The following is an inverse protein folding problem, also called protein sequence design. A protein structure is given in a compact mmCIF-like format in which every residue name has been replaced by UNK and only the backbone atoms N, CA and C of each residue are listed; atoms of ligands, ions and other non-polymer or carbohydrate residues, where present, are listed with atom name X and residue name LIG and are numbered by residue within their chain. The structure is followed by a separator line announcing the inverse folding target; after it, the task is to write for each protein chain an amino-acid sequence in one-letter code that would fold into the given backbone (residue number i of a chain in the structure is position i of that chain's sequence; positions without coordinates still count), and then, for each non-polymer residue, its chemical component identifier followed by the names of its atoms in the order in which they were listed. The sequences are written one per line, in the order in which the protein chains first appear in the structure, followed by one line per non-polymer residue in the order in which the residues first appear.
data_IF_781064494509
#
_entry.id   IF_781064494509
#
_cell.length_a   1.000
_cell.length_b   1.000
_cell.length_c   1.000
_cell.angle_alpha   90.00
_cell.angle_beta   90.00
_cell.angle_gamma   90.00
#
_symmetry.space_group_name_H-M   'P 1'
#
loop_
_entity.id
_entity.type
_entity.pdbx_description
1 polymer ?
#
# COMPACT_ATOMS: atom_id res chain seq x y z
N UNK A 1 24.88 3.33 2.81
CA UNK A 1 23.61 3.24 2.07
C UNK A 1 23.20 2.02 2.53
N UNK A 2 21.77 2.33 2.90
CA UNK A 2 20.43 1.66 3.36
C UNK A 2 20.19 0.48 1.58
N UNK A 3 20.16 -0.89 2.10
CA UNK A 3 19.64 -1.29 1.21
C UNK A 3 17.89 -1.79 1.20
N UNK A 4 17.39 -1.33 0.10
CA UNK A 4 16.39 -1.06 -0.16
C UNK A 4 15.51 -2.36 -0.85
N UNK A 5 15.09 -3.10 -0.41
CA UNK A 5 14.48 -4.51 -0.95
C UNK A 5 12.90 -4.55 -1.04
N UNK A 6 12.27 -5.54 -2.69
CA UNK A 6 10.79 -4.88 -2.63
C UNK A 6 10.67 -6.48 -2.26
N UNK A 7 9.53 -6.89 -2.10
CA UNK A 7 9.25 -8.39 -1.50
C UNK A 7 8.01 -8.62 -1.84
N UNK A 8 7.78 -9.16 -2.99
CA UNK A 8 6.44 -10.04 -3.30
C UNK A 8 5.49 -10.77 -1.78
N UNK A 9 4.51 -10.57 -1.60
CA UNK A 9 4.01 -11.40 -0.99
C UNK A 9 2.40 -11.29 -0.47
N UNK A 10 1.58 -11.60 0.47
CA UNK A 10 0.32 -11.57 0.60
C UNK A 10 -0.01 -11.28 1.88
N UNK A 11 -1.48 -10.77 2.04
CA UNK A 11 -2.07 -10.17 2.97
C UNK A 11 -1.50 -10.44 4.50
N UNK A 12 -0.80 -11.98 4.36
CA UNK A 12 -0.70 -12.68 5.58
C UNK A 12 0.26 -12.45 6.42
N UNK A 13 1.35 -11.84 5.44
CA UNK A 13 2.94 -11.41 5.80
C UNK A 13 2.68 -10.23 6.81
N UNK A 14 2.97 -10.67 8.09
CA UNK A 14 2.96 -9.92 9.41
C UNK A 14 3.80 -8.39 9.28
N UNK A 15 4.73 -8.38 8.22
CA UNK A 15 5.56 -6.90 8.38
C UNK A 15 4.30 -5.62 7.84
N UNK A 16 3.44 -6.56 6.49
CA UNK A 16 2.46 -5.62 6.05
C UNK A 16 1.48 -5.28 6.81
N UNK A 17 0.80 -6.40 8.01
CA UNK A 17 -0.08 -6.22 8.56
C UNK A 17 -0.02 -4.74 9.57
N UNK A 18 1.49 -4.79 10.33
CA UNK A 18 2.33 -3.33 10.92
C UNK A 18 2.06 -2.64 10.26
N UNK A 19 2.15 -2.75 9.02
CA UNK A 19 2.14 -1.55 8.06
C UNK A 19 1.02 -0.92 8.43
N UNK A 20 0.00 -1.72 7.75
CA UNK A 20 -1.02 -1.39 7.60
C UNK A 20 -1.87 -1.08 9.28
N UNK A 21 -1.69 -0.96 10.12
CA UNK A 21 -1.72 -0.96 11.08
C UNK A 21 -1.23 0.80 11.24
N UNK A 22 -0.29 1.15 10.93
CA UNK A 22 0.76 2.21 11.04
C UNK A 22 -0.30 3.41 10.02
N UNK A 23 -0.59 2.51 9.13
CA UNK A 23 -1.61 3.55 8.12
C UNK A 23 -2.86 3.58 8.67
N UNK A 24 -3.65 3.04 9.02
CA UNK A 24 -5.11 3.08 9.59
C UNK A 24 -4.91 3.88 11.06
N UNK A 25 -3.96 3.97 11.62
CA UNK A 25 -3.94 5.09 12.97
C UNK A 25 -3.81 6.43 12.21
N UNK A 26 -2.91 6.65 11.43
CA UNK A 26 -2.36 7.70 10.92
C UNK A 26 -3.91 8.07 9.33
N UNK A 27 -4.78 7.21 9.80
CA UNK A 27 -5.89 7.94 8.76
C UNK A 27 -6.67 8.14 10.14
N UNK A 28 -7.25 7.54 10.68
CA UNK A 28 -7.60 8.09 12.09
C UNK A 28 -7.25 9.40 12.62
N UNK A 29 -6.15 9.68 12.48
CA UNK A 29 -5.85 10.69 13.11
C UNK A 29 -6.25 11.92 12.15
N UNK A 30 -6.05 11.63 10.90
CA UNK A 30 -6.24 12.90 10.15
C UNK A 30 -7.83 13.32 9.68
N UNK A 31 -8.91 12.07 9.88
CA UNK A 31 -9.69 12.19 9.34
C UNK A 31 -10.79 12.00 10.65
N UNK A 32 -10.52 12.06 11.96
CA UNK A 32 -11.30 12.44 13.17
C UNK A 32 -12.64 12.01 12.24
N UNK A 33 -13.50 12.85 12.77
CA UNK A 33 -15.18 12.40 12.26
C UNK A 33 -15.72 11.27 11.72
N UNK A 34 -14.71 11.08 10.81
CA UNK A 34 -15.01 9.90 9.36
C UNK A 34 -14.32 8.41 9.80
N UNK A 35 -14.07 8.82 11.39
CA UNK A 35 -13.33 7.13 11.52
C UNK A 35 -13.68 6.18 11.53
N UNK A 36 -15.31 6.18 12.13
CA UNK A 36 -16.05 4.97 12.23
C UNK A 36 -16.48 5.03 10.24
N UNK A 37 -16.12 5.59 9.40
CA UNK A 37 -16.69 5.41 7.98
C UNK A 37 -15.71 4.66 7.81
N UNK A 38 -14.02 5.28 8.07
CA UNK A 38 -12.43 5.08 7.52
C UNK A 38 -12.13 3.67 7.94
N UNK A 39 -12.16 3.09 9.16
CA UNK A 39 -12.14 2.08 9.62
C UNK A 39 -12.71 0.91 9.24
N UNK A 40 -14.22 1.41 8.35
CA UNK A 40 -14.86 -0.18 8.07
C UNK A 40 -14.23 0.06 6.66
N UNK A 41 -13.96 0.78 5.81
CA UNK A 41 -13.45 0.59 4.99
C UNK A 41 -12.26 0.42 4.57
N UNK A 42 -11.26 0.25 5.97
CA UNK A 42 -9.60 0.04 5.62
C UNK A 42 -9.77 -1.51 6.72
N UNK A 43 -11.00 -2.52 6.47
CA UNK A 43 -10.11 -3.29 7.09
C UNK A 43 -9.36 -4.04 6.43
N UNK A 44 -8.81 -5.30 6.68
CA UNK A 44 -7.79 -6.19 6.60
C UNK A 44 -8.50 -7.03 5.48
N UNK A 45 -8.49 -6.39 4.13
CA UNK A 45 -8.70 -7.65 3.56
C UNK A 45 -8.26 -8.60 2.81
N UNK A 46 -8.53 -10.17 2.59
CA UNK A 46 -7.38 -11.10 2.04
C UNK A 46 -7.18 -10.47 0.11
N UNK A 47 -5.78 -9.74 0.24
CA UNK A 47 -5.15 -9.38 -0.31
C UNK A 47 -4.02 -10.48 -1.13
N UNK A 48 -3.87 -11.26 -2.17
CA UNK A 48 -3.38 -11.89 -2.85
C UNK A 48 -1.83 -11.56 -3.15
N UNK A 49 -1.65 -10.32 -3.66
CA UNK A 49 -1.32 -9.59 -4.84
C UNK A 49 -0.63 -7.94 -3.45
N UNK A 50 0.88 -8.41 -2.88
CA UNK A 50 1.16 -7.61 -1.64
C UNK A 50 2.70 -7.48 -1.76
N UNK A 51 3.16 -5.83 -2.27
CA UNK A 51 4.63 -5.68 -1.94
C UNK A 51 4.97 -4.87 -0.58
N UNK A 52 5.99 -5.80 0.00
CA UNK A 52 6.57 -4.87 0.87
C UNK A 52 8.14 -4.47 1.00
N UNK A 53 8.25 -2.92 1.27
CA UNK A 53 9.61 -2.74 0.92
C UNK A 53 10.64 -2.50 2.37
N UNK A 54 11.72 -3.14 2.27
CA UNK A 54 12.83 -2.86 3.43
C UNK A 54 13.82 -2.28 3.52
N UNK A 55 13.95 -1.66 4.48
CA UNK A 55 15.17 -1.07 4.23
C UNK A 55 16.24 -1.71 5.27
N UNK A 56 17.09 -2.58 5.06
CA UNK A 56 18.32 -3.12 5.52
C UNK A 56 17.80 -4.30 6.62
N UNK A 57 16.53 -4.98 6.17
CA UNK A 57 15.56 -6.04 6.67
C UNK A 57 14.25 -5.27 7.85
N UNK A 58 14.44 -4.11 7.75
CA UNK A 58 13.32 -3.12 8.35
C UNK A 58 12.09 -2.90 7.39
N UNK A 59 11.28 -3.49 7.99
CA UNK A 59 9.21 -2.77 6.50
C UNK A 59 9.65 -1.42 6.70
N UNK A 60 9.67 -0.65 5.50
CA UNK A 60 9.30 0.88 5.56
C UNK A 60 8.10 1.07 4.48
N UNK A 61 7.67 0.10 3.82
CA UNK A 61 6.69 0.61 3.14
C UNK A 61 5.72 -0.66 2.24
N UNK A 62 4.89 -0.17 1.89
CA UNK A 62 3.74 -1.52 1.66
C UNK A 62 3.51 -0.69 0.52
N UNK A 63 2.36 -1.83 -0.27
CA UNK A 63 1.03 -1.79 -1.32
C UNK A 63 0.35 -2.62 -1.65
N UNK A 64 -0.56 -2.62 -2.40
CA UNK A 64 -1.20 -4.01 -2.78
C UNK A 64 -2.40 -3.44 -4.30
N UNK A 65 -1.93 -4.81 -4.77
CA UNK A 65 -3.43 -4.42 -5.65
C UNK A 65 -4.61 -5.85 -5.51
N UNK A 66 -5.60 -5.43 -5.82
CA UNK A 66 -6.86 -6.70 -5.92
C UNK A 66 -7.56 -6.34 -7.13
N UNK A 67 -8.09 -7.24 -7.84
CA UNK A 67 -9.40 -7.10 -8.81
C UNK A 67 -10.11 -5.89 -9.10
N UNK A 68 -10.16 -5.12 -9.55
CA UNK A 68 -11.48 -4.41 -9.41
C UNK A 68 -12.69 -4.92 -10.51
N UNK A 69 -12.10 -4.87 -11.93
CA UNK A 69 -12.61 -6.18 -12.50
C UNK A 69 -12.11 -6.53 -13.44
N UNK A 70 -12.35 -7.35 -14.82
CA UNK A 70 -11.70 -8.58 -14.93
C UNK A 70 -10.52 -7.67 -16.12
N UNK A 71 -10.43 -6.48 -16.07
CA UNK A 71 -9.42 -5.61 -16.30
C UNK A 71 -8.85 -4.55 -16.16
N UNK A 72 -9.55 -4.66 -15.19
CA UNK A 72 -9.09 -3.33 -13.75
C UNK A 72 -8.33 -3.97 -12.46
N UNK A 73 -7.00 -3.18 -12.23
CA UNK A 73 -6.80 -4.14 -10.77
C UNK A 73 -6.50 -2.72 -10.05
N UNK A 74 -7.12 -2.44 -8.39
CA UNK A 74 -7.13 -1.40 -7.74
C UNK A 74 -5.92 -1.41 -6.67
N UNK A 75 -5.13 -0.11 -6.95
CA UNK A 75 -3.93 -0.20 -6.03
C UNK A 75 -4.94 0.31 -4.58
N UNK A 76 -4.25 -0.96 -3.17
CA UNK A 76 -4.46 -0.34 -2.12
C UNK A 76 -3.40 -1.03 -1.58
N UNK A 77 -3.66 0.28 0.01
CA UNK A 77 -2.80 0.14 0.90
C UNK A 77 -1.66 0.30 0.93
N UNK A 78 -1.47 1.32 -0.31
CA UNK A 78 -0.62 2.67 -0.30
C UNK A 78 0.13 3.02 1.22
N UNK A 79 1.19 3.30 1.19
CA UNK A 79 2.02 3.17 2.75
C UNK A 79 3.46 3.21 2.73
N UNK A 80 4.07 4.65 3.22
CA UNK A 80 5.49 4.86 3.27
C UNK A 80 5.72 5.45 4.75
N UNK A 81 6.39 4.47 5.68
CA UNK A 81 7.18 5.71 7.01
C UNK A 81 7.15 6.78 6.74
N UNK A 82 7.27 7.82 7.48
CA UNK A 82 6.97 9.47 7.32
C UNK A 82 8.51 9.68 7.14
N UNK A 83 9.24 8.94 7.74
CA UNK A 83 11.11 9.36 7.53
C UNK A 83 11.43 8.73 6.75
N UNK A 84 10.25 7.79 5.68
CA UNK A 84 11.31 7.50 4.53
C UNK A 84 10.53 8.24 3.09
N UNK A 85 9.64 9.12 3.49
CA UNK A 85 8.82 9.39 2.16
C UNK A 85 9.47 10.64 1.60
N UNK A 86 9.61 10.55 0.11
CA UNK A 86 10.11 11.98 -0.53
C UNK A 86 11.31 11.56 -0.74
N UNK A 87 11.50 10.01 -1.00
CA UNK A 87 12.94 9.51 -1.65
C UNK A 87 12.39 8.81 -2.54
N UNK A 88 11.01 8.71 -3.35
CA UNK A 88 10.57 7.73 -4.42
C UNK A 88 10.62 6.49 -4.15
N UNK A 89 10.50 6.16 -2.53
CA UNK A 89 10.24 5.07 -2.61
C UNK A 89 8.69 4.50 -2.89
N UNK A 90 7.45 5.45 -2.71
CA UNK A 90 6.23 5.23 -3.22
C UNK A 90 5.79 4.91 -4.57
N UNK A 91 6.64 5.42 -5.60
CA UNK A 91 6.71 5.31 -6.49
C UNK A 91 7.09 4.09 -7.27
N UNK A 92 8.33 3.19 -6.34
CA UNK A 92 8.56 2.46 -6.74
C UNK A 92 8.02 1.05 -6.65
N UNK A 93 7.76 1.15 -5.15
CA UNK A 93 6.04 0.32 -4.70
C UNK A 93 5.08 0.19 -5.68
N UNK A 94 4.83 1.33 -6.30
CA UNK A 94 3.77 1.24 -6.98
C UNK A 94 4.22 1.27 -8.82
N UNK A 95 5.25 1.28 -9.32
CA UNK A 95 5.41 0.91 -10.07
C UNK A 95 5.74 -0.42 -10.80
N UNK A 96 6.17 -1.48 -9.23
CA UNK A 96 6.06 -3.14 -9.44
C UNK A 96 4.80 -3.65 -9.56
N UNK A 97 4.04 -2.60 -8.65
CA UNK A 97 2.71 -3.37 -8.43
C UNK A 97 2.25 -3.21 -9.84
N UNK A 98 2.55 -2.39 -10.32
CA UNK A 98 1.50 -1.97 -11.87
C UNK A 98 2.12 -3.09 -13.09
N UNK A 99 3.81 -3.14 -12.63
CA UNK A 99 3.95 -4.74 -13.39
C UNK A 99 3.67 -6.10 -13.41
N UNK A 100 3.59 -6.23 -11.95
CA UNK A 100 2.41 -7.38 -11.26
C UNK A 100 1.73 -7.77 -12.26
N UNK A 101 0.73 -6.29 -11.47
CA UNK A 101 -0.89 -6.38 -12.30
C UNK A 101 -0.94 -6.92 -13.95
N UNK A 102 0.32 -6.24 -14.52
CA UNK A 102 0.13 -6.29 -16.10
C UNK A 102 0.43 -8.17 -16.40
N UNK A 103 1.28 -8.51 -15.49
CA UNK A 103 2.08 -9.90 -15.49
C UNK A 103 0.45 -10.89 -15.42
N UNK A 104 -0.08 -10.34 -14.63
CA UNK A 104 -1.40 -10.78 -14.28
C UNK A 104 -2.74 -10.57 -15.31
N UNK A 105 -2.32 -9.80 -16.28
CA UNK A 105 -2.82 -9.90 -17.15
C UNK A 105 -4.17 -8.26 -17.23
N UNK A 106 -3.91 -7.75 -15.79
CA UNK A 106 -4.64 -6.53 -16.14
C UNK A 106 -4.52 -5.56 -17.19
N UNK A 107 -5.13 -5.06 -17.23
CA UNK A 107 -4.94 -3.27 -18.49
C UNK A 107 -4.70 -2.06 -17.74
N UNK A 108 -4.95 -2.23 -16.84
CA UNK A 108 -5.51 -0.58 -16.11
C UNK A 108 -5.50 -1.07 -14.36
N UNK A 109 -4.27 -0.04 -13.93
CA UNK A 109 -4.44 0.01 -12.85
C UNK A 109 -5.24 1.45 -12.25
N UNK A 110 -6.31 1.56 -11.47
CA UNK A 110 -7.38 1.93 -10.55
C UNK A 110 -6.22 2.69 -9.38
N UNK A 111 -6.01 4.02 -8.77
CA UNK A 111 -5.79 4.35 -7.64
C UNK A 111 -5.94 5.73 -7.42
N UNK A 112 -6.91 5.30 -6.38
CA UNK A 112 -7.90 6.23 -5.69
C UNK A 112 -7.00 7.30 -3.98
N UNK A 113 -6.86 8.06 -4.82
CA UNK A 113 -6.13 9.27 -3.49
C UNK A 113 -7.66 9.64 -2.80
N UNK A 114 -8.43 8.59 -1.91
CA UNK A 114 -9.00 9.23 -0.55
C UNK A 114 -8.40 10.23 0.06
N UNK A 115 -9.20 11.43 0.27
CA UNK A 115 -8.86 11.98 1.42
C UNK A 115 -8.23 13.57 0.37
N UNK A 116 -7.79 13.63 -0.54
CA UNK A 116 -6.68 14.21 -0.76
C UNK A 116 -5.57 14.73 0.40
N UNK A 117 -5.43 14.56 1.62
CA UNK A 117 -4.70 14.74 2.44
C UNK A 117 -2.86 15.13 2.36
N UNK A 118 -2.90 14.59 1.32
CA UNK A 118 -1.57 14.62 1.18
C UNK A 118 -1.42 12.73 1.04
N UNK A 119 0.02 12.59 0.47
CA UNK A 119 0.88 11.48 0.09
C UNK A 119 1.51 10.94 1.11
N UNK A 120 0.96 9.09 0.83
CA UNK A 120 1.18 8.36 2.65
C UNK A 120 2.21 7.71 2.02
N UNK A 121 2.92 8.00 0.79
CA UNK A 121 4.16 7.07 0.29
C UNK A 121 5.42 8.32 -0.92
#
# INVERSE_FOLDING_TARGET
MPKITLTKTDSTNADFQELVTHLDHYLKEINGKHDAFFSKHNTLDALSHVIVAYSDGKPIGCGAFKPFSEKEAEIKRMFVLEEFRGQGLGRKILTNLEYWADECNFVFCIFYLYLCTGLYF
#
